data_IF_896505401382
#
_entry.id   IF_896505401382
#
_cell.length_a   1.000
_cell.length_b   1.000
_cell.length_c   1.000
_cell.angle_alpha   90.00
_cell.angle_beta   90.00
_cell.angle_gamma   90.00
#
_symmetry.space_group_name_H-M   'P 1'
#
loop_
_entity.id
_entity.type
_entity.pdbx_description
1 polymer ?
#
# COMPACT_ATOMS: atom_id res chain seq x y z
N UNK A 1 -1.02 28.82 -13.43
CA UNK A 1 -1.91 27.50 -12.15
C UNK A 1 -1.36 26.33 -11.76
N UNK A 2 -0.79 26.20 -11.47
CA UNK A 2 0.04 24.84 -11.10
C UNK A 2 -0.99 24.33 -10.23
N UNK A 3 -1.15 22.98 -10.44
CA UNK A 3 -2.30 22.26 -9.76
C UNK A 3 -1.78 22.08 -7.99
N UNK A 4 -2.18 22.64 -7.39
CA UNK A 4 -1.43 22.38 -5.65
C UNK A 4 -1.32 20.81 -5.34
N UNK A 5 -0.14 20.98 -4.55
CA UNK A 5 0.36 19.60 -4.49
C UNK A 5 -0.75 18.46 -4.19
N UNK A 6 -1.03 19.26 -2.68
CA UNK A 6 -2.34 19.05 -1.88
C UNK A 6 -3.53 18.25 -2.19
N UNK A 7 -3.78 19.26 -3.80
CA UNK A 7 -5.04 19.16 -4.42
C UNK A 7 -4.98 17.81 -5.64
N UNK A 8 -3.98 17.45 -5.75
CA UNK A 8 -3.22 16.48 -6.76
C UNK A 8 -3.70 15.31 -6.23
N UNK A 9 -3.01 14.89 -4.62
CA UNK A 9 -2.98 13.99 -3.48
C UNK A 9 -4.25 13.94 -3.07
N UNK A 10 -5.29 14.84 -2.94
CA UNK A 10 -6.70 14.63 -2.70
C UNK A 10 -7.56 13.85 -3.56
N UNK A 11 -6.93 14.49 -5.19
CA UNK A 11 -7.96 13.94 -6.18
C UNK A 11 -7.48 12.27 -6.36
N UNK A 12 -6.17 12.30 -6.05
CA UNK A 12 -5.79 10.29 -6.25
C UNK A 12 -6.45 9.85 -5.37
N UNK A 13 -6.40 10.38 -3.98
CA UNK A 13 -7.25 9.31 -2.71
C UNK A 13 -8.23 8.99 -3.04
N UNK A 14 -9.21 10.09 -3.38
CA UNK A 14 -10.27 9.82 -3.55
C UNK A 14 -10.70 9.28 -4.95
N UNK A 15 -10.19 9.27 -5.81
CA UNK A 15 -9.85 8.21 -6.90
C UNK A 15 -10.27 6.67 -6.82
N UNK A 16 -9.17 6.37 -5.86
CA UNK A 16 -8.48 5.45 -5.60
C UNK A 16 -9.59 5.04 -4.18
N UNK A 17 -10.32 5.49 -3.35
CA UNK A 17 -11.08 4.88 -2.41
C UNK A 17 -13.10 4.97 -3.36
N UNK A 18 -12.90 5.22 -3.93
CA UNK A 18 -13.69 5.04 -5.41
C UNK A 18 -13.24 3.70 -5.81
N UNK A 19 -12.33 3.59 -6.86
CA UNK A 19 -11.83 2.51 -7.17
C UNK A 19 -11.99 1.13 -5.87
N UNK A 20 -11.80 1.26 -4.40
CA UNK A 20 -11.77 0.19 -3.87
C UNK A 20 -13.39 -0.08 -3.47
N UNK A 21 -14.48 0.89 -3.18
CA UNK A 21 -15.99 0.96 -3.33
C UNK A 21 -16.44 0.05 -4.44
N UNK A 22 -15.95 0.40 -5.56
CA UNK A 22 -16.66 -0.58 -7.06
C UNK A 22 -15.93 -1.69 -6.66
N UNK A 23 -14.54 -2.32 -6.33
CA UNK A 23 -13.97 -3.89 -5.94
C UNK A 23 -14.43 -4.28 -4.82
N UNK A 24 -15.58 -3.71 -3.82
CA UNK A 24 -16.35 -4.22 -2.92
C UNK A 24 -17.48 -4.15 -2.91
N UNK A 25 -18.34 -3.45 -4.04
CA UNK A 25 -19.59 -3.43 -4.50
C UNK A 25 -19.86 -4.75 -5.38
N UNK A 26 -18.80 -5.31 -6.19
CA UNK A 26 -18.87 -5.77 -7.26
C UNK A 26 -18.42 -7.24 -6.51
N UNK A 27 -17.63 -7.38 -5.33
CA UNK A 27 -17.51 -8.52 -4.37
C UNK A 27 -18.14 -8.89 -3.82
N UNK A 28 -19.42 -7.80 -3.53
CA UNK A 28 -20.52 -8.29 -2.73
C UNK A 28 -21.82 -8.89 -3.66
N UNK A 29 -21.35 -8.85 -4.89
CA UNK A 29 -22.58 -9.68 -6.02
C UNK A 29 -21.62 -10.82 -6.44
N UNK A 30 -20.41 -10.99 -6.28
CA UNK A 30 -19.45 -12.28 -6.81
C UNK A 30 -19.01 -12.32 -5.55
N UNK A 31 -19.42 -13.03 -4.48
CA UNK A 31 -19.11 -12.96 -2.77
C UNK A 31 -17.86 -14.46 -3.04
N UNK A 32 -18.08 -15.27 -4.28
CA UNK A 32 -16.85 -16.49 -4.36
C UNK A 32 -15.16 -15.68 -4.71
N UNK A 33 -15.27 -14.36 -5.15
CA UNK A 33 -14.21 -13.94 -5.56
C UNK A 33 -13.33 -13.40 -4.16
N UNK A 34 -12.97 -13.91 -3.56
CA UNK A 34 -12.45 -13.18 -1.92
C UNK A 34 -11.29 -12.84 -2.56
N UNK A 35 -10.25 -12.35 -3.91
CA UNK A 35 -9.60 -11.73 -3.93
C UNK A 35 -9.84 -10.28 -4.25
N UNK A 36 -10.82 -9.87 -4.57
CA UNK A 36 -11.39 -8.63 -4.74
C UNK A 36 -11.53 -7.63 -3.64
N UNK A 37 -12.37 -8.69 -2.47
CA UNK A 37 -12.01 -8.23 -1.14
C UNK A 37 -10.39 -7.63 -0.47
N UNK A 38 -9.74 -8.44 -0.92
CA UNK A 38 -8.04 -8.48 -0.28
C UNK A 38 -8.12 -7.27 -1.16
N UNK A 39 -7.99 -6.97 -2.50
CA UNK A 39 -7.42 -5.58 -3.21
C UNK A 39 -7.93 -4.54 -2.79
N UNK A 40 -9.28 -4.76 -3.10
CA UNK A 40 -10.29 -3.24 -2.39
C UNK A 40 -9.46 -3.37 -1.09
N UNK A 41 -9.24 -3.99 0.33
CA UNK A 41 -8.65 -3.13 0.85
C UNK A 41 -7.20 -2.90 1.50
N UNK A 42 -6.32 -3.60 -0.01
CA UNK A 42 -5.17 -3.26 -0.46
C UNK A 42 -4.90 -1.37 -0.84
N UNK A 43 -5.73 -1.27 -1.51
CA UNK A 43 -6.41 0.30 -2.19
C UNK A 43 -7.00 0.75 -1.07
N UNK A 44 -7.46 0.28 -0.05
CA UNK A 44 -8.55 1.49 0.95
C UNK A 44 -6.66 1.76 1.72
N UNK A 45 -5.67 0.45 2.54
CA UNK A 45 -4.54 0.67 3.22
C UNK A 45 -3.93 2.07 2.77
N UNK A 46 -3.44 1.96 1.20
CA UNK A 46 -3.15 3.46 0.38
C UNK A 46 -3.81 4.38 0.66
N UNK A 47 -5.72 4.62 0.28
CA UNK A 47 -5.78 5.52 0.57
C UNK A 47 -5.34 6.18 1.92
N UNK A 48 -5.53 5.52 3.09
CA UNK A 48 -5.35 6.17 4.37
C UNK A 48 -3.73 6.47 4.39
N UNK A 49 -2.86 5.65 3.61
CA UNK A 49 -1.04 6.62 3.70
C UNK A 49 -1.43 7.79 2.59
N UNK A 50 -2.39 7.85 1.86
CA UNK A 50 -2.19 8.92 1.22
C UNK A 50 -2.61 10.43 2.31
N UNK A 51 -3.42 10.24 3.34
CA UNK A 51 -3.75 11.26 3.65
C UNK A 51 -2.98 11.91 4.93
N UNK A 52 -2.02 10.12 5.36
CA UNK A 52 -1.09 10.62 6.36
C UNK A 52 -0.16 11.57 6.01
N UNK A 53 0.50 10.86 4.61
CA UNK A 53 1.43 11.91 3.88
C UNK A 53 1.14 13.27 3.78
N UNK A 54 -0.03 13.54 2.99
CA UNK A 54 -0.45 14.77 3.52
C UNK A 54 -0.44 15.51 4.98
N UNK A 55 -0.46 14.93 6.34
CA UNK A 55 -0.54 15.72 7.29
C UNK A 55 1.06 15.45 7.52
N UNK A 56 1.63 14.52 6.86
CA UNK A 56 3.49 14.49 7.32
C UNK A 56 3.85 15.88 6.32
N UNK A 57 3.50 16.26 5.31
CA UNK A 57 3.75 17.12 4.52
C UNK A 57 3.96 18.83 5.22
N UNK A 58 2.25 18.52 6.11
CA UNK A 58 1.72 19.72 6.89
C UNK A 58 2.44 20.17 8.21
N UNK A 59 2.76 18.90 8.63
CA UNK A 59 3.52 18.72 9.99
C UNK A 59 4.40 17.64 9.74
N UNK A 60 6.19 17.85 9.76
CA UNK A 60 6.90 16.71 9.17
C UNK A 60 7.49 16.19 10.72
N UNK A 61 7.22 14.95 11.40
CA UNK A 61 7.82 14.39 12.42
C UNK A 61 7.82 12.88 12.43
N UNK A 62 8.95 12.38 12.97
CA UNK A 62 8.80 10.97 13.42
C UNK A 62 7.59 10.20 12.89
N UNK A 63 7.03 10.23 14.17
CA UNK A 63 5.77 9.46 13.88
C UNK A 63 4.53 9.47 12.78
N UNK A 64 4.45 10.72 11.82
CA UNK A 64 4.02 10.52 10.98
C UNK A 64 4.45 9.65 9.79
N UNK A 65 5.99 10.11 10.16
CA UNK A 65 6.99 9.42 8.57
C UNK A 65 6.84 7.92 8.85
N UNK A 66 6.86 7.41 10.44
CA UNK A 66 7.14 5.87 10.44
C UNK A 66 5.35 5.77 9.83
N UNK A 67 4.75 6.62 10.40
CA UNK A 67 2.95 5.99 10.24
C UNK A 67 2.73 6.11 8.16
N UNK A 68 3.27 6.36 7.34
CA UNK A 68 3.19 6.72 6.18
C UNK A 68 4.08 5.61 5.68
N UNK A 69 5.21 5.21 6.14
CA UNK A 69 5.91 4.25 5.64
C UNK A 69 5.31 3.22 5.90
N UNK A 70 4.64 3.08 7.03
CA UNK A 70 4.11 1.41 7.36
C UNK A 70 2.44 1.49 6.40
N UNK A 71 2.36 2.30 6.51
CA UNK A 71 0.96 2.32 5.51
C UNK A 71 0.83 2.08 3.77
N UNK A 72 2.10 2.74 3.50
CA UNK A 72 2.00 2.62 2.19
C UNK A 72 2.81 0.80 1.97
N UNK A 73 3.91 0.29 2.72
CA UNK A 73 4.44 -0.54 2.77
C UNK A 73 3.61 -1.86 3.27
N UNK A 74 2.51 -1.69 3.92
CA UNK A 74 1.43 -2.84 4.11
C UNK A 74 0.69 -2.93 2.59
N UNK A 75 -0.07 -2.12 3.15
CA UNK A 75 -0.88 -1.87 1.49
C UNK A 75 -0.04 -2.63 0.13
N UNK A 76 0.88 -2.16 0.03
CA UNK A 76 1.74 -3.01 -1.25
C UNK A 76 1.76 -4.45 -0.81
N UNK A 77 2.26 -4.92 0.23
CA UNK A 77 2.04 -6.07 0.56
C UNK A 77 0.72 -7.01 0.58
N UNK A 78 -0.44 -6.10 0.93
CA UNK A 78 -1.21 -7.06 0.65
C UNK A 78 -1.71 -6.94 -0.54
N UNK A 79 -1.48 -6.41 -1.59
CA UNK A 79 -1.31 -6.37 -3.27
C UNK A 79 -0.41 -7.63 -3.50
N UNK A 80 0.39 -7.49 -2.94
CA UNK A 80 0.88 -9.05 -3.89
C UNK A 80 0.28 -10.42 -2.97
N UNK A 81 0.20 -10.05 -1.75
CA UNK A 81 -0.90 -11.44 -0.85
C UNK A 81 -1.96 -11.59 -1.85
N UNK A 82 -2.97 -10.54 -2.34
CA UNK A 82 -4.44 -10.13 -3.42
C UNK A 82 -3.63 -11.34 -4.68
N UNK A 83 -2.74 -10.38 -5.49
CA UNK A 83 -2.22 -11.39 -6.65
C UNK A 83 -2.09 -12.70 -6.65
N UNK A 84 -1.44 -13.48 -5.37
CA UNK A 84 -0.76 -14.59 -4.81
C UNK A 84 -2.51 -15.29 -4.36
N UNK A 85 -2.75 -14.70 -4.23
CA UNK A 85 -4.79 -15.61 -3.84
C UNK A 85 -5.09 -15.64 -5.09
N UNK A 86 -5.08 -14.33 -6.23
CA UNK A 86 -6.07 -14.72 -7.84
C UNK A 86 -5.16 -16.06 -8.14
N UNK A 87 -4.12 -16.06 -8.16
CA UNK A 87 -3.15 -17.05 -8.75
C UNK A 87 -3.58 -18.75 -8.25
N UNK A 88 -3.42 -18.67 -6.65
CA UNK A 88 -3.70 -20.01 -6.02
C UNK A 88 -4.60 -20.43 -5.62
N UNK A 89 -5.83 -19.85 -5.65
CA UNK A 89 -6.91 -19.65 -4.45
C UNK A 89 -6.46 -20.06 -3.03
N UNK A 90 -5.21 -19.92 -2.84
CA UNK A 90 -4.87 -19.85 -1.32
C UNK A 90 -4.60 -18.64 -0.37
N UNK A 91 -4.81 -18.87 0.83
CA UNK A 91 -4.46 -17.59 1.86
C UNK A 91 -3.43 -16.79 1.47
N UNK A 92 -4.26 -15.34 1.20
CA UNK A 92 -3.00 -14.19 1.16
C UNK A 92 -2.13 -14.10 2.25
N UNK A 93 -2.58 -14.23 3.67
CA UNK A 93 -2.08 -13.82 4.83
C UNK A 93 -0.09 -13.93 5.36
N UNK A 94 0.23 -15.26 4.41
CA UNK A 94 1.45 -15.60 4.75
C UNK A 94 2.43 -15.01 3.84
N UNK A 95 2.04 -14.27 2.66
CA UNK A 95 2.91 -13.56 1.63
C UNK A 95 2.58 -12.00 2.22
N UNK A 96 1.76 -11.94 2.88
CA UNK A 96 0.95 -10.32 3.51
C UNK A 96 1.79 -9.93 4.43
N UNK A 97 2.53 -11.10 5.46
CA UNK A 97 2.97 -10.91 6.20
C UNK A 97 4.57 -10.83 6.52
N UNK A 98 4.88 -11.72 5.52
CA UNK A 98 6.54 -11.81 5.22
C UNK A 98 6.86 -10.93 4.64
N UNK A 99 6.17 -9.88 3.59
CA UNK A 99 6.06 -9.12 2.91
C UNK A 99 6.14 -7.45 3.24
N UNK A 100 5.23 -7.31 4.33
CA UNK A 100 5.41 -6.29 5.45
C UNK A 100 6.23 -6.43 6.93
N UNK A 101 6.53 -7.51 7.07
CA UNK A 101 7.37 -8.04 8.22
C UNK A 101 8.93 -7.61 7.56
N UNK A 102 9.19 -7.85 6.39
CA UNK A 102 10.76 -7.23 5.80
C UNK A 102 10.72 -6.04 5.53
N UNK A 103 9.71 -5.42 4.97
CA UNK A 103 10.06 -4.56 4.34
C UNK A 103 9.61 -3.31 5.28
N UNK A 104 9.26 -3.19 6.71
CA UNK A 104 8.84 -2.60 7.81
C UNK A 104 9.84 -2.66 8.74
N UNK A 105 10.80 -3.98 9.23
CA UNK A 105 12.00 -3.99 9.67
C UNK A 105 12.92 -3.22 8.83
N UNK A 106 12.67 -3.08 7.76
CA UNK A 106 14.15 -2.62 6.85
C UNK A 106 14.10 -0.90 6.88
N UNK A 107 12.67 -0.66 6.87
CA UNK A 107 12.41 0.22 6.50
C UNK A 107 12.17 1.55 7.58
N UNK A 108 11.39 0.76 8.80
CA UNK A 108 11.02 1.69 9.94
C UNK A 108 12.15 2.49 10.55
N UNK A 109 13.24 1.09 10.98
CA UNK A 109 14.60 1.91 11.59
C UNK A 109 15.12 3.39 11.31
N UNK A 110 15.55 3.40 10.07
CA UNK A 110 16.00 4.60 10.09
C UNK A 110 15.16 6.03 9.87
N UNK A 111 14.05 5.66 9.69
CA UNK A 111 13.38 6.71 10.22
C UNK A 111 12.80 7.52 11.78
N UNK A 112 12.98 6.13 12.38
CA UNK A 112 13.00 6.15 14.04
C UNK A 112 14.00 6.87 14.55
N UNK A 113 15.22 6.42 13.51
CA UNK A 113 16.64 7.63 14.28
C UNK A 113 16.53 8.54 13.44
N UNK A 114 15.22 9.45 12.71
CA UNK A 114 15.50 10.11 12.06
C UNK A 114 16.81 10.75 10.74
N UNK A 115 16.51 9.37 10.39
CA UNK A 115 17.40 9.80 8.98
C UNK A 115 16.30 9.35 7.85
N UNK A 116 15.40 10.53 7.53
CA UNK A 116 14.00 10.58 6.92
C UNK A 116 14.61 10.19 5.25
N UNK A 117 15.55 10.57 4.69
CA UNK A 117 15.82 10.46 3.48
C UNK A 117 16.67 8.65 3.35
N UNK A 118 16.92 8.31 3.99
CA UNK A 118 17.29 6.58 4.28
C UNK A 118 16.21 5.82 4.25
N UNK A 119 15.04 6.16 5.14
CA UNK A 119 13.10 5.75 5.44
C UNK A 119 13.05 5.98 3.89
N UNK A 120 13.25 7.43 3.74
CA UNK A 120 12.23 6.81 1.88
C UNK A 120 12.64 6.01 1.21
N UNK A 121 14.34 6.14 0.80
CA UNK A 121 15.07 5.65 -0.04
C UNK A 121 14.41 4.03 0.42
N UNK A 122 14.74 3.89 1.32
CA UNK A 122 14.25 1.78 1.57
C UNK A 122 13.02 1.74 0.90
N UNK A 123 12.30 2.71 1.42
CA UNK A 123 10.79 2.48 1.22
C UNK A 123 10.29 2.12 -0.32
N UNK A 124 10.63 2.93 -1.15
CA UNK A 124 10.67 3.11 -2.39
C UNK A 124 11.37 2.32 -3.05
N UNK A 125 12.47 1.45 -2.53
CA UNK A 125 12.87 0.42 -3.33
C UNK A 125 12.32 -0.77 -2.95
N UNK A 126 11.78 -1.11 -1.53
CA UNK A 126 10.92 -2.10 -1.04
C UNK A 126 9.33 -2.00 -1.51
N UNK A 127 8.90 -1.15 -1.85
CA UNK A 127 7.54 -0.93 -2.99
C UNK A 127 7.54 -1.07 -4.07
N UNK A 128 8.94 -0.92 -5.09
CA UNK A 128 9.33 -0.80 -6.10
C UNK A 128 9.28 -3.14 -5.91
N UNK A 129 10.30 -3.77 -5.59
CA UNK A 129 10.01 -4.85 -5.13
C UNK A 129 9.04 -5.77 -4.74
N UNK A 130 7.95 -5.15 -4.10
CA UNK A 130 6.85 -5.59 -3.69
C UNK A 130 5.85 -5.54 -5.18
N UNK A 131 5.89 -4.44 -5.77
CA UNK A 131 5.11 -4.42 -7.22
C UNK A 131 5.99 -4.99 -8.01
N UNK A 132 6.96 -5.16 -8.23
CA UNK A 132 7.72 -6.33 -9.18
C UNK A 132 7.26 -7.67 -8.87
N UNK A 133 7.13 -7.72 -7.53
CA UNK A 133 6.66 -9.05 -6.73
C UNK A 133 5.47 -9.69 -7.69
N UNK A 134 3.92 -8.59 -7.38
CA UNK A 134 3.03 -8.68 -7.54
C UNK A 134 2.78 -8.90 -9.08
N UNK A 135 3.31 -7.84 -10.04
CA UNK A 135 3.64 -8.58 -11.54
C UNK A 135 3.84 -9.55 -11.56
N UNK A 136 5.25 -10.33 -11.23
CA UNK A 136 5.22 -11.65 -11.33
C UNK A 136 4.69 -12.73 -10.96
N UNK A 137 3.74 -12.49 -9.88
CA UNK A 137 2.69 -13.23 -9.85
C UNK A 137 1.97 -13.39 -10.89
N UNK A 138 1.54 -12.42 -10.97
CA UNK A 138 0.45 -12.17 -12.40
C UNK A 138 1.00 -12.39 -14.03
N UNK A 139 2.69 -12.50 -14.27
CA UNK A 139 2.91 -13.15 -14.95
C UNK A 139 2.97 -14.65 -15.38
N UNK A 140 2.78 -15.27 -13.95
CA UNK A 140 2.62 -16.84 -13.91
C UNK A 140 1.75 -17.48 -13.70
N UNK A 141 0.58 -16.57 -13.62
CA UNK A 141 -0.67 -16.95 -13.85
C UNK A 141 -1.52 -16.27 -15.25
#
# INVERSE_FOLDING_TARGET
>A
MLLDYNSMLLAVGFSAACLSMTLFGTWLTARSDRFLLTWAISVLVIVGEVFVYDAYIEAPGPVLGVLTLALLLLGFSVMLGAAHQFRTGRSPLPRVLVGAGISLALALPPMALGYDGLGFMLENALAALLLFGTAYEYWRG
#
